data_IF_303734371045
#
_entry.id   IF_303734371045
#
_cell.length_a   1.000
_cell.length_b   1.000
_cell.length_c   1.000
_cell.angle_alpha   90.00
_cell.angle_beta   90.00
_cell.angle_gamma   90.00
#
_symmetry.space_group_name_H-M   'P 1'
#
loop_
_entity.id
_entity.type
_entity.pdbx_description
1 polymer ?
#
# COMPACT_ATOMS: atom_id res chain seq x y z
N UNK A 1 -11.55 6.50 -5.86
CA UNK A 1 -10.08 6.20 -5.42
C UNK A 1 -10.09 5.99 -6.69
N UNK A 2 -8.21 6.11 -6.69
CA UNK A 2 -7.57 6.09 -7.96
C UNK A 2 -7.80 4.56 -8.62
N UNK A 3 -8.36 3.63 -8.33
CA UNK A 3 -8.91 1.76 -8.60
C UNK A 3 -8.46 2.10 -10.12
N UNK A 4 -8.10 1.41 -10.50
CA UNK A 4 -8.27 1.31 -12.38
C UNK A 4 -9.26 0.58 -12.98
N UNK A 5 -10.09 0.28 -11.85
CA UNK A 5 -11.42 -0.32 -12.33
C UNK A 5 -11.53 -1.78 -12.62
N UNK A 6 -12.70 -2.19 -13.04
CA UNK A 6 -13.36 -3.65 -13.94
C UNK A 6 -12.28 -3.29 -15.23
N UNK A 7 -12.09 -4.29 -15.46
CA UNK A 7 -11.18 -4.43 -16.98
C UNK A 7 -10.13 -3.55 -17.26
N UNK A 8 -9.78 -2.73 -16.30
CA UNK A 8 -8.67 -1.91 -16.91
C UNK A 8 -9.24 -0.25 -16.80
N UNK A 9 -9.99 -0.39 -17.00
CA UNK A 9 -10.78 1.01 -18.25
C UNK A 9 -9.95 2.57 -17.79
N UNK A 10 -9.68 2.19 -16.02
CA UNK A 10 -8.95 3.78 -15.62
C UNK A 10 -7.58 3.60 -15.18
N UNK A 11 -6.87 2.57 -15.68
CA UNK A 11 -5.41 2.31 -15.99
C UNK A 11 -4.45 3.42 -15.99
N UNK A 12 -4.92 3.92 -17.09
CA UNK A 12 -4.21 5.46 -18.10
C UNK A 12 -4.46 6.74 -16.61
N UNK A 13 -5.54 6.62 -16.37
CA UNK A 13 -5.78 7.84 -15.33
C UNK A 13 -5.28 7.45 -14.26
N UNK A 14 -4.94 6.58 -13.93
CA UNK A 14 -4.21 5.96 -12.54
C UNK A 14 -3.03 6.36 -12.72
N UNK A 15 -2.65 5.85 -13.93
CA UNK A 15 -0.89 5.93 -14.04
C UNK A 15 -0.71 7.74 -13.82
N UNK A 16 -1.43 8.58 -14.78
CA UNK A 16 -1.52 10.27 -14.26
C UNK A 16 -1.61 10.30 -13.16
N UNK A 17 -2.60 9.55 -12.46
CA UNK A 17 -2.41 10.34 -10.92
C UNK A 17 -1.23 9.97 -10.05
N UNK A 18 -0.74 8.63 -10.29
CA UNK A 18 0.31 7.91 -9.24
C UNK A 18 1.88 9.12 -9.68
N UNK A 19 1.92 9.77 -11.16
CA UNK A 19 3.40 10.80 -11.23
C UNK A 19 3.07 12.58 -10.99
N UNK A 20 1.41 12.08 -10.35
CA UNK A 20 1.14 13.86 -9.89
C UNK A 20 1.06 14.11 -8.49
N UNK A 21 0.40 11.84 -7.90
CA UNK A 21 1.05 12.32 -6.77
C UNK A 21 2.46 12.25 -6.33
N UNK A 22 3.42 11.55 -6.94
CA UNK A 22 4.96 11.29 -6.88
C UNK A 22 5.71 13.01 -6.59
N UNK A 23 4.83 13.69 -7.75
CA UNK A 23 5.15 15.14 -7.84
C UNK A 23 4.77 15.56 -6.32
N UNK A 24 3.70 15.64 -5.75
CA UNK A 24 3.22 16.37 -4.68
C UNK A 24 3.49 15.86 -3.43
N UNK A 25 3.64 14.56 -3.16
CA UNK A 25 4.37 14.20 -1.92
C UNK A 25 6.22 14.26 -1.67
N UNK A 26 6.75 14.62 -2.99
CA UNK A 26 8.10 15.22 -3.34
C UNK A 26 7.94 16.86 -2.91
N UNK A 27 7.46 17.33 -2.89
CA UNK A 27 7.30 18.64 -2.89
C UNK A 27 6.98 18.83 -1.48
N UNK A 28 6.04 17.96 -0.16
CA UNK A 28 5.76 17.55 0.84
C UNK A 28 6.70 17.31 1.90
N UNK A 29 7.70 16.06 1.15
CA UNK A 29 8.75 15.65 1.84
C UNK A 29 9.88 16.44 1.63
N UNK A 30 10.36 17.22 0.99
CA UNK A 30 10.80 18.88 0.81
C UNK A 30 10.90 19.84 1.89
N UNK A 31 10.05 19.83 2.40
CA UNK A 31 9.34 20.55 3.41
C UNK A 31 10.15 20.26 4.96
N UNK A 32 9.42 19.15 5.28
CA UNK A 32 9.53 18.29 6.46
C UNK A 32 9.24 16.56 6.55
N UNK A 33 10.01 16.18 7.14
CA UNK A 33 9.28 14.60 6.98
C UNK A 33 8.10 14.27 6.96
N UNK A 34 7.91 13.70 6.24
CA UNK A 34 6.58 13.22 5.75
C UNK A 34 5.96 11.61 5.63
N UNK A 35 4.72 11.79 6.50
CA UNK A 35 4.21 10.36 6.14
C UNK A 35 2.89 10.76 5.56
N UNK A 36 2.33 9.89 4.75
CA UNK A 36 0.98 9.21 4.17
C UNK A 36 0.18 8.15 4.68
N UNK A 37 -0.94 7.87 4.30
CA UNK A 37 -1.43 6.30 4.73
C UNK A 37 -2.42 6.55 4.06
N UNK A 38 -3.64 5.41 4.00
CA UNK A 38 -4.42 4.88 3.33
C UNK A 38 -4.27 4.02 2.40
N UNK A 39 -5.61 3.53 1.82
CA UNK A 39 -5.56 2.46 0.54
C UNK A 39 -4.87 3.50 -0.81
N UNK A 40 -4.02 2.78 -0.87
CA UNK A 40 -3.10 2.61 -2.27
C UNK A 40 -3.94 1.79 -3.46
N UNK A 41 -4.21 1.09 -3.16
CA UNK A 41 -4.79 0.27 -4.38
C UNK A 41 -3.89 -0.29 -5.24
N UNK A 42 -2.81 -0.93 -4.59
CA UNK A 42 -1.69 -1.54 -4.99
C UNK A 42 -1.23 -2.42 -3.64
N UNK A 43 -1.00 -3.79 -4.23
CA UNK A 43 -0.54 -4.90 -3.48
C UNK A 43 1.07 -4.92 -4.29
N UNK A 44 2.19 -4.41 -4.00
CA UNK A 44 3.40 -4.32 -4.40
C UNK A 44 4.02 -5.54 -5.18
N UNK A 45 4.63 -6.64 -3.70
CA UNK A 45 4.80 -7.34 -4.67
C UNK A 45 4.44 -8.60 -4.22
N UNK A 46 4.62 -10.11 -5.07
CA UNK A 46 3.66 -10.79 -4.83
C UNK A 46 3.87 -11.22 -3.40
N UNK A 47 4.39 -11.30 -2.40
CA UNK A 47 3.97 -11.19 -0.74
C UNK A 47 3.24 -10.75 -0.47
N UNK A 48 2.42 -9.69 -0.81
CA UNK A 48 1.47 -8.54 -0.69
C UNK A 48 -0.10 -8.99 -1.27
N UNK A 49 -0.20 -10.03 -1.86
CA UNK A 49 -1.66 -10.73 -2.05
C UNK A 49 -1.61 -12.00 -2.30
N UNK A 50 -2.50 -12.59 -1.97
CA UNK A 50 -3.13 -14.17 -2.50
C UNK A 50 -2.79 -13.89 -3.63
N UNK A 51 -2.35 -15.28 -4.29
CA UNK A 51 -2.32 -16.22 -6.11
C UNK A 51 -2.09 -14.80 -7.00
N UNK A 52 -0.88 -14.37 -6.72
CA UNK A 52 -0.21 -13.21 -7.55
C UNK A 52 -0.28 -13.81 -8.82
N UNK A 53 0.42 -15.12 -9.38
CA UNK A 53 0.10 -15.65 -10.77
C UNK A 53 -1.19 -15.29 -11.34
N UNK A 54 -2.35 -15.17 -10.84
CA UNK A 54 -3.49 -15.08 -11.86
C UNK A 54 -4.13 -13.46 -11.83
N UNK A 55 -3.11 -12.50 -10.93
CA UNK A 55 -3.45 -11.11 -10.76
C UNK A 55 -3.06 -10.39 -11.56
N UNK A 56 -1.62 -10.38 -12.16
CA UNK A 56 -0.95 -9.90 -12.93
C UNK A 56 -1.69 -8.88 -13.96
N UNK A 57 -2.90 -9.14 -14.34
CA UNK A 57 -3.97 -7.98 -15.35
C UNK A 57 -4.92 -7.44 -14.74
N UNK A 58 -5.42 -7.54 -13.30
CA UNK A 58 -6.14 -7.21 -12.30
C UNK A 58 -5.78 -5.88 -11.67
N UNK A 59 -6.86 -5.16 -11.60
CA UNK A 59 -6.86 -3.61 -10.85
C UNK A 59 -6.26 -3.94 -9.28
N UNK A 60 -5.10 -3.60 -9.13
CA UNK A 60 -4.40 -3.46 -7.56
C UNK A 60 -3.32 -4.51 -8.05
N UNK A 61 -2.99 -5.21 -8.74
CA UNK A 61 -1.84 -5.44 -8.77
C UNK A 61 -1.14 -5.96 -10.71
N UNK A 62 -1.82 -5.10 -11.37
CA UNK A 62 -0.78 -4.88 -12.63
C UNK A 62 0.24 -4.52 -12.29
N UNK A 63 1.66 -4.62 -13.70
CA UNK A 63 2.88 -4.52 -13.38
C UNK A 63 3.05 -3.00 -13.54
N UNK A 64 1.85 -2.08 -14.36
CA UNK A 64 2.13 -0.56 -14.33
C UNK A 64 2.00 0.08 -12.70
N UNK A 65 0.95 -0.39 -12.13
CA UNK A 65 0.75 -0.10 -10.41
C UNK A 65 1.55 -0.32 -9.95
N UNK A 66 2.25 -1.75 -10.04
CA UNK A 66 3.34 -1.82 -9.18
C UNK A 66 5.15 -1.17 -9.28
N UNK A 67 5.13 -1.20 -11.15
CA UNK A 67 6.27 -0.19 -11.17
C UNK A 67 5.91 1.10 -10.58
N UNK A 68 4.92 2.22 -11.20
CA UNK A 68 4.17 2.99 -10.81
C UNK A 68 4.81 2.97 -8.59
N UNK A 69 4.44 2.29 -8.44
CA UNK A 69 4.70 2.76 -6.60
C UNK A 69 6.48 2.23 -6.32
N UNK A 70 6.49 1.26 -7.18
CA UNK A 70 8.21 1.10 -7.14
C UNK A 70 8.98 2.56 -7.82
N UNK A 71 8.50 3.34 -8.23
CA UNK A 71 9.07 4.67 -8.74
C UNK A 71 8.65 5.71 -7.43
N UNK A 72 7.75 5.63 -6.66
CA UNK A 72 7.34 6.09 -5.47
C UNK A 72 8.34 5.72 -4.51
N UNK A 73 8.58 4.55 -4.33
CA UNK A 73 9.56 4.41 -2.87
C UNK A 73 10.92 4.53 -3.66
N UNK A 74 11.22 4.22 -4.41
CA UNK A 74 12.63 4.77 -4.79
C UNK A 74 13.16 6.41 -4.82
N UNK A 75 11.66 7.28 -4.80
CA UNK A 75 12.02 8.34 -4.97
C UNK A 75 12.13 8.67 -3.76
N UNK A 76 12.88 7.91 -2.68
CA UNK A 76 12.99 8.80 -0.77
C UNK A 76 11.83 8.30 0.28
N UNK A 77 10.98 7.13 -0.17
CA UNK A 77 10.02 7.10 0.45
C UNK A 77 10.10 5.86 0.71
N UNK A 78 9.57 4.92 2.00
CA UNK A 78 9.65 4.02 2.03
C UNK A 78 8.31 3.36 2.88
N UNK A 79 8.05 1.91 2.35
CA UNK A 79 6.89 1.58 2.92
C UNK A 79 6.85 0.97 4.37
N UNK A 80 6.18 1.55 5.19
CA UNK A 80 6.72 1.44 6.86
C UNK A 80 6.90 -0.13 7.62
N UNK A 81 5.40 -0.48 7.03
CA UNK A 81 5.30 -2.66 7.08
C UNK A 81 5.97 -3.01 6.43
N UNK A 82 6.99 -3.22 5.29
CA UNK A 82 7.72 -4.00 4.98
C UNK A 82 9.23 -3.48 5.23
N UNK A 83 9.45 -2.65 5.44
CA UNK A 83 10.95 -2.00 6.40
C UNK A 83 11.25 -2.91 7.50
N UNK A 84 10.20 -3.06 8.45
CA UNK A 84 9.92 -3.93 10.13
C UNK A 84 9.95 -5.35 9.43
N UNK A 85 9.12 -5.70 8.59
CA UNK A 85 8.73 -7.06 8.45
C UNK A 85 8.95 -7.15 6.69
N UNK A 86 10.39 -7.80 6.10
CA UNK A 86 10.21 -7.72 4.95
C UNK A 86 9.65 -9.13 4.50
N UNK A 87 9.47 -10.54 5.28
CA UNK A 87 9.16 -11.74 5.00
C UNK A 87 7.80 -12.11 5.59
N UNK A 88 6.93 -10.80 6.35
CA UNK A 88 5.60 -11.28 6.85
C UNK A 88 4.47 -11.16 5.87
N UNK A 89 4.15 -12.42 5.48
CA UNK A 89 2.95 -12.65 4.73
C UNK A 89 1.54 -11.99 5.50
N UNK A 90 1.40 -11.25 5.17
CA UNK A 90 -0.09 -10.33 5.57
C UNK A 90 -0.71 -9.60 4.80
N UNK A 91 -2.22 -9.05 5.14
CA UNK A 91 -3.24 -8.94 3.69
C UNK A 91 -4.24 -7.67 4.68
N UNK A 92 -4.60 -6.62 4.32
CA UNK A 92 -5.11 -5.51 4.77
C UNK A 92 -6.94 -5.71 4.24
N UNK A 93 -7.12 -6.32 2.96
CA UNK A 93 -7.98 -6.21 2.01
C UNK A 93 -8.47 -7.69 1.89
N UNK A 94 -9.86 -7.83 1.82
CA UNK A 94 -10.62 -9.27 1.19
C UNK A 94 -12.20 -8.90 0.87
N UNK A 95 -11.77 -9.75 -0.48
CA UNK A 95 -13.50 -9.17 -0.80
C UNK A 95 -14.02 -9.90 -0.17
N UNK A 96 -15.26 -9.50 -0.11
CA UNK A 96 -17.06 -9.99 0.66
C UNK A 96 -17.10 -11.47 -0.37
N UNK A 97 -16.94 -11.83 -0.98
CA UNK A 97 -17.65 -12.53 -2.43
C UNK A 97 -16.40 -13.73 -1.73
N UNK A 98 -16.99 -15.03 -2.11
CA UNK A 98 -16.25 -16.56 -1.68
C UNK A 98 -15.27 -16.97 -0.56
N UNK A 99 -15.75 -16.00 1.13
CA UNK A 99 -15.60 -15.93 2.22
C UNK A 99 -14.22 -15.53 2.32
N UNK A 100 -13.34 -14.89 1.35
CA UNK A 100 -12.04 -14.40 0.97
C UNK A 100 -11.59 -14.33 2.41
N UNK A 101 -11.82 -13.54 3.29
CA UNK A 101 -11.16 -12.99 4.88
C UNK A 101 -11.13 -14.55 5.79
N UNK A 102 -11.91 -15.32 5.38
CA UNK A 102 -12.15 -16.71 6.19
C UNK A 102 -11.08 -17.75 5.89
N UNK A 103 -10.90 -17.05 4.71
CA UNK A 103 -9.88 -18.00 3.82
C UNK A 103 -8.43 -18.02 3.57
N UNK A 104 -8.74 -16.60 3.99
CA UNK A 104 -7.11 -15.39 4.09
C UNK A 104 -6.65 -15.21 2.63
N UNK A 105 -7.50 -15.26 1.78
CA UNK A 105 -7.06 -14.74 0.11
C UNK A 105 -7.60 -13.49 0.03
N UNK A 106 -6.58 -12.52 0.69
CA UNK A 106 -6.28 -10.94 0.54
C UNK A 106 -5.24 -10.63 -0.18
N UNK A 107 -5.03 -9.18 0.26
CA UNK A 107 -4.27 -8.26 -0.42
C UNK A 107 -4.09 -6.79 -0.02
N UNK A 108 -3.01 -6.70 0.34
CA UNK A 108 -2.04 -5.79 1.40
C UNK A 108 -2.32 -4.17 0.36
N UNK A 109 -3.24 -3.55 0.31
CA UNK A 109 -3.35 -2.31 -0.18
C UNK A 109 -3.62 -1.21 0.43
N UNK A 110 -3.20 -1.13 2.11
CA UNK A 110 -3.50 -0.27 2.96
C UNK A 110 -2.06 -0.47 3.71
N UNK A 111 -1.74 1.57 3.13
CA UNK A 111 -0.05 1.55 3.77
C UNK A 111 0.24 2.60 4.84
N UNK A 112 0.96 2.48 5.26
CA UNK A 112 1.71 3.69 5.85
C UNK A 112 3.02 3.95 4.78
N UNK A 113 3.73 4.77 3.99
CA UNK A 113 4.43 5.12 3.80
C UNK A 113 5.08 6.65 4.37
N UNK A 114 6.46 6.19 4.50
CA UNK A 114 7.26 7.79 5.02
C UNK A 114 8.47 7.92 4.09
N UNK A 115 9.19 9.54 4.27
CA UNK A 115 10.27 10.02 3.38
C UNK A 115 11.33 8.56 4.75
N UNK A 116 12.33 8.96 3.68
CA UNK A 116 13.40 7.65 4.58
C UNK A 116 13.71 8.87 5.90
N UNK A 117 13.96 10.21 6.30
CA UNK A 117 14.65 10.90 6.97
C UNK A 117 13.58 10.75 8.30
N UNK A 118 12.02 9.98 8.05
CA UNK A 118 11.25 9.87 9.07
C UNK A 118 11.51 8.33 9.59
N UNK A 119 12.44 7.38 9.06
CA UNK A 119 12.76 6.07 9.83
C UNK A 119 12.79 5.87 11.00
N UNK A 120 14.40 6.81 11.55
CA UNK A 120 14.47 6.59 13.25
C UNK A 120 13.21 6.93 13.80
N UNK A 121 11.74 7.65 13.87
CA UNK A 121 10.76 7.56 14.55
C UNK A 121 10.30 6.25 14.36
N UNK A 122 10.01 5.15 13.24
CA UNK A 122 9.20 4.05 13.15
C UNK A 122 9.41 3.16 14.82
N UNK A 123 8.69 3.09 15.16
CA UNK A 123 8.65 1.92 16.10
C UNK A 123 8.12 0.63 16.06
N UNK A 124 6.78 0.39 15.07
CA UNK A 124 6.38 -0.53 15.06
C UNK A 124 4.97 -0.32 13.67
N UNK A 125 4.52 -1.44 12.81
CA UNK A 125 3.66 -0.66 12.03
C UNK A 125 2.73 -2.32 11.83
N UNK A 126 1.70 -2.19 12.27
CA UNK A 126 0.88 -3.23 12.04
C UNK A 126 -0.52 -3.66 11.31
N UNK A 127 -0.79 -4.51 11.01
CA UNK A 127 -2.55 -4.76 10.50
C UNK A 127 -3.11 -5.64 11.30
N UNK A 128 -4.14 -4.84 11.38
CA UNK A 128 -5.07 -5.41 12.60
C UNK A 128 -6.50 -6.25 12.40
N UNK A 129 -5.93 -7.29 11.57
CA UNK A 129 -6.83 -8.62 10.80
C UNK A 129 -8.12 -8.82 11.67
N UNK A 130 -7.99 -8.99 13.18
CA UNK A 130 -9.21 -9.39 14.05
C UNK A 130 -10.10 -7.83 14.25
N UNK A 131 -9.89 -6.90 13.78
CA UNK A 131 -10.76 -5.95 13.57
C UNK A 131 -11.90 -6.15 12.52
N UNK A 132 -13.07 -5.98 13.15
CA UNK A 132 -14.19 -6.67 11.41
C UNK A 132 -14.97 -5.16 11.39
N UNK A 133 -15.68 -4.89 10.89
CA UNK A 133 -16.49 -3.98 9.95
C UNK A 133 -16.47 -3.34 8.87
N UNK A 134 -15.03 -3.72 7.83
CA UNK A 134 -15.36 -3.55 6.39
C UNK A 134 -14.54 -4.36 5.51
N UNK A 135 -14.67 -4.72 4.62
CA UNK A 135 -13.43 -5.60 3.77
C UNK A 135 -12.38 -4.89 3.78
N UNK A 136 -12.14 -4.18 3.83
CA UNK A 136 -10.55 -3.82 4.68
C UNK A 136 -10.68 -4.08 6.47
N UNK A 137 -9.30 -3.99 6.73
CA UNK A 137 -8.89 -4.16 8.40
C UNK A 137 -8.08 -2.80 8.65
N UNK A 138 -8.06 -2.24 9.72
CA UNK A 138 -6.64 -1.32 9.58
C UNK A 138 -5.24 -1.67 9.87
N UNK A 139 -4.66 -0.42 9.52
CA UNK A 139 -3.30 0.10 9.42
C UNK A 139 -3.08 0.88 10.89
N UNK A 140 -1.72 0.68 11.60
CA UNK A 140 -1.36 1.09 12.53
C UNK A 140 0.44 1.22 12.59
N UNK A 141 0.70 2.61 12.74
CA UNK A 141 1.91 3.11 12.42
C UNK A 141 2.51 3.52 14.12
N UNK A 142 2.93 2.66 14.75
CA UNK A 142 3.65 3.34 16.21
C UNK A 142 4.97 4.14 15.85
N UNK A 143 4.91 5.02 16.82
CA UNK A 143 6.19 6.71 16.20
C UNK A 143 6.69 6.31 17.70
N UNK A 144 8.06 6.80 17.69
CA UNK A 144 8.59 7.83 18.96
C UNK A 144 6.99 8.45 19.42
N UNK A 145 7.74 9.25 20.53
CA UNK A 145 6.85 10.48 20.70
C UNK A 145 7.34 11.38 19.62
N UNK A 146 6.22 12.57 19.18
CA UNK A 146 6.42 13.06 17.78
C UNK A 146 6.39 14.22 18.47
N UNK A 147 6.78 14.69 19.68
CA UNK A 147 7.01 16.13 20.37
C UNK A 147 8.11 16.14 21.15
#
# INVERSE_FOLDING_TARGET
>A
TPNSGGELKRLDYRQQWDKDFLAYTNQLAAKKPLVYCGDLNVAHQEIDLKNDKTNHHNAGFTDEERADFTKQLDSGFIDTFRNLYPDTVTYSWWSYRFHARANNAGWRIDYFVSSRDFKPYIQDAKILTDIMGSDHCPVELVTKDLI
#
